data_IF_459724721706
#
_entry.id   IF_459724721706
#
_cell.length_a   1.000
_cell.length_b   1.000
_cell.length_c   1.000
_cell.angle_alpha   90.00
_cell.angle_beta   90.00
_cell.angle_gamma   90.00
#
_symmetry.space_group_name_H-M   'P 1'
#
loop_
_entity.id
_entity.type
_entity.pdbx_description
1 polymer ?
#
# COMPACT_ATOMS: atom_id res chain seq x y z
N UNK A 1 -25.06 -4.26 -2.30
CA UNK A 1 -25.36 -3.73 -3.37
C UNK A 1 -24.42 -2.30 -3.25
N UNK A 2 -24.34 -1.68 -4.48
CA UNK A 2 -22.92 -1.39 -4.62
C UNK A 2 -23.56 0.08 -5.70
N UNK A 3 -23.82 1.20 -4.28
CA UNK A 3 -23.92 2.82 -4.78
C UNK A 3 -23.08 2.97 -5.84
N UNK A 4 -21.82 3.01 -5.61
CA UNK A 4 -20.71 4.06 -6.57
C UNK A 4 -20.89 3.53 -8.07
N UNK A 5 -21.49 2.40 -8.09
CA UNK A 5 -21.36 1.96 -9.63
C UNK A 5 -22.58 2.88 -10.51
N UNK A 6 -23.88 3.56 -9.78
CA UNK A 6 -23.95 4.12 -10.30
C UNK A 6 -23.88 5.58 -10.29
N UNK A 7 -22.46 6.15 -9.72
CA UNK A 7 -22.36 7.48 -10.01
C UNK A 7 -20.85 7.72 -10.21
N UNK A 8 -19.93 6.58 -10.10
CA UNK A 8 -18.35 6.71 -10.81
C UNK A 8 -18.79 6.13 -12.60
N UNK A 9 -18.87 6.96 -13.37
CA UNK A 9 -19.31 6.60 -14.60
C UNK A 9 -18.23 7.61 -15.60
N UNK A 10 -18.02 7.25 -16.58
CA UNK A 10 -17.19 8.18 -17.94
C UNK A 10 -18.40 8.84 -18.07
N UNK A 11 -18.44 10.57 -18.74
CA UNK A 11 -19.40 11.39 -19.15
C UNK A 11 -19.73 10.47 -20.40
N UNK A 12 -19.18 9.92 -21.38
CA UNK A 12 -19.35 9.17 -21.99
C UNK A 12 -19.99 7.53 -22.05
N UNK A 13 -21.58 7.27 -22.28
CA UNK A 13 -21.22 5.76 -22.07
C UNK A 13 -20.59 4.75 -22.63
N UNK A 14 -20.12 4.87 -23.59
CA UNK A 14 -18.88 4.02 -24.33
C UNK A 14 -18.02 3.97 -23.62
N UNK A 15 -17.40 4.75 -22.92
CA UNK A 15 -15.68 4.74 -22.35
C UNK A 15 -15.98 3.87 -20.91
N UNK A 16 -17.27 3.61 -20.66
CA UNK A 16 -17.28 2.06 -19.43
C UNK A 16 -17.14 0.73 -19.80
N UNK A 17 -18.19 0.89 -21.10
CA UNK A 17 -17.59 -0.68 -21.71
C UNK A 17 -16.22 -0.79 -22.18
N UNK A 18 -15.40 -0.08 -22.50
CA UNK A 18 -14.09 -0.23 -23.28
C UNK A 18 -13.26 -0.41 -21.85
N UNK A 19 -13.72 0.52 -21.03
CA UNK A 19 -12.70 0.49 -19.27
C UNK A 19 -12.78 -1.02 -18.89
N UNK A 20 -14.54 -1.45 -18.67
CA UNK A 20 -14.50 -3.00 -18.31
C UNK A 20 -14.00 -3.81 -19.42
N UNK A 21 -13.75 -3.63 -20.38
CA UNK A 21 -13.15 -4.98 -21.53
C UNK A 21 -11.86 -4.87 -21.37
N UNK A 22 -10.75 -3.71 -21.26
CA UNK A 22 -9.19 -3.75 -21.14
C UNK A 22 -8.98 -4.23 -19.44
N UNK A 23 -9.76 -4.07 -18.65
CA UNK A 23 -9.97 -3.77 -17.09
C UNK A 23 -9.56 -5.82 -17.18
N UNK A 24 -10.70 -6.80 -17.76
CA UNK A 24 -11.03 -8.29 -18.10
C UNK A 24 -8.99 -8.42 -18.21
N UNK A 25 -9.14 -8.05 -19.76
CA UNK A 25 -7.78 -8.46 -20.18
C UNK A 25 -6.38 -8.08 -18.91
N UNK A 26 -6.51 -7.20 -18.41
CA UNK A 26 -5.67 -6.94 -17.45
C UNK A 26 -5.29 -8.01 -16.31
N UNK A 27 -6.67 -7.80 -16.44
CA UNK A 27 -6.80 -9.03 -14.54
C UNK A 27 -7.33 -10.47 -14.74
N UNK A 28 -7.23 -11.12 -15.96
CA UNK A 28 -7.56 -11.95 -16.53
C UNK A 28 -8.57 -12.77 -16.09
N UNK A 29 -9.79 -11.53 -15.14
CA UNK A 29 -10.81 -12.33 -14.79
C UNK A 29 -12.16 -12.21 -14.93
N UNK A 30 -13.38 -13.15 -15.34
CA UNK A 30 -14.14 -13.37 -16.48
C UNK A 30 -15.52 -12.21 -16.03
N UNK A 31 -15.62 -12.31 -14.55
CA UNK A 31 -16.37 -11.11 -13.75
C UNK A 31 -15.79 -9.93 -13.95
N UNK A 32 -15.43 -8.73 -14.60
CA UNK A 32 -15.04 -7.68 -14.42
C UNK A 32 -15.81 -6.65 -13.11
N UNK A 33 -15.35 -6.49 -12.60
CA UNK A 33 -15.65 -6.08 -10.58
C UNK A 33 -15.83 -4.82 -10.95
N UNK A 34 -15.74 -3.68 -11.83
CA UNK A 34 -16.32 -2.38 -12.49
C UNK A 34 -15.15 -1.42 -11.58
N UNK A 35 -15.25 -0.18 -11.93
CA UNK A 35 -15.01 0.79 -11.44
C UNK A 35 -14.52 0.74 -9.92
N UNK A 36 -15.52 0.19 -9.35
CA UNK A 36 -15.52 0.21 -7.51
C UNK A 36 -14.91 -0.69 -7.01
N UNK A 37 -14.36 -1.66 -7.40
CA UNK A 37 -13.51 -2.54 -6.75
C UNK A 37 -12.10 -2.20 -7.34
N UNK A 38 -12.09 -1.48 -8.38
CA UNK A 38 -10.66 -0.98 -8.93
C UNK A 38 -10.59 0.44 -7.56
N UNK A 39 -11.60 1.05 -7.24
CA UNK A 39 -11.12 1.79 -6.34
C UNK A 39 -11.30 1.29 -4.70
N UNK A 40 -11.91 0.51 -4.66
CA UNK A 40 -11.57 -0.09 -3.27
C UNK A 40 -9.93 -1.23 -2.85
N UNK A 41 -9.96 -1.80 -3.89
CA UNK A 41 -8.29 -2.36 -4.18
C UNK A 41 -7.22 -1.41 -3.72
N UNK A 42 -7.15 -0.20 -5.09
CA UNK A 42 -6.51 0.86 -4.68
C UNK A 42 -6.59 1.64 -2.98
N UNK A 43 -7.58 1.91 -2.55
CA UNK A 43 -8.11 2.08 -1.07
C UNK A 43 -7.28 1.57 -0.31
N UNK A 44 -7.46 0.11 -0.42
CA UNK A 44 -6.94 -0.75 0.33
C UNK A 44 -5.23 -1.19 0.40
N UNK A 45 -4.70 -0.70 -1.06
CA UNK A 45 -3.35 -1.04 -1.10
C UNK A 45 -2.62 0.26 -0.84
N UNK A 46 -3.00 1.35 -0.74
CA UNK A 46 -3.06 2.86 0.09
C UNK A 46 -2.39 2.62 1.26
N UNK A 47 -3.77 2.49 1.77
CA UNK A 47 -3.85 2.12 3.19
C UNK A 47 -2.95 1.02 3.61
N UNK A 48 -2.17 -0.08 3.11
CA UNK A 48 -1.06 -0.82 3.41
C UNK A 48 -0.02 0.14 3.41
N UNK A 49 0.24 0.62 2.38
CA UNK A 49 1.64 1.56 2.14
C UNK A 49 1.75 2.57 2.74
N UNK A 50 0.46 2.91 3.73
CA UNK A 50 0.96 4.11 4.67
C UNK A 50 0.94 3.25 5.81
N UNK A 51 0.58 1.88 6.26
CA UNK A 51 0.95 1.46 7.62
C UNK A 51 2.69 0.87 7.60
N UNK A 52 2.57 0.62 6.09
CA UNK A 52 4.02 0.01 6.50
C UNK A 52 4.91 1.08 6.50
N UNK A 53 4.93 2.05 5.82
CA UNK A 53 5.37 3.00 6.24
C UNK A 53 5.70 3.85 7.20
N UNK A 54 4.36 4.31 7.92
CA UNK A 54 4.07 4.18 9.59
C UNK A 54 5.41 3.03 10.71
N UNK A 55 4.88 1.73 10.16
CA UNK A 55 6.23 1.15 11.09
C UNK A 55 7.41 1.13 10.76
N UNK A 56 7.88 1.44 9.52
CA UNK A 56 9.19 1.55 9.12
C UNK A 56 9.50 2.91 10.05
N UNK A 57 9.01 3.52 9.90
CA UNK A 57 8.91 5.08 10.97
C UNK A 57 9.12 4.57 12.04
N UNK A 58 8.30 3.89 12.77
CA UNK A 58 8.24 3.63 14.37
C UNK A 58 9.73 3.07 14.25
N UNK A 59 9.64 2.07 13.55
CA UNK A 59 11.30 1.36 13.64
C UNK A 59 12.63 1.73 13.82
N UNK A 60 12.72 2.97 12.70
CA UNK A 60 13.59 4.04 12.75
C UNK A 60 13.52 5.14 14.10
N UNK A 61 12.56 5.46 14.45
CA UNK A 61 12.48 5.97 16.00
C UNK A 61 12.93 5.31 17.51
N UNK A 62 12.61 3.80 17.04
CA UNK A 62 13.14 2.98 18.28
C UNK A 62 14.67 2.34 18.58
N UNK A 63 14.78 2.52 16.92
CA UNK A 63 16.54 1.82 16.75
C UNK A 63 17.35 3.36 17.24
N UNK A 64 16.63 5.13 17.04
CA UNK A 64 17.61 5.66 17.35
C UNK A 64 17.31 5.96 18.57
N UNK A 65 16.04 5.54 19.41
CA UNK A 65 16.40 5.80 20.81
C UNK A 65 17.29 4.76 21.52
N UNK A 66 17.70 3.32 21.44
CA UNK A 66 18.55 2.51 21.96
C UNK A 66 19.81 2.48 21.40
N UNK A 67 20.15 3.89 19.77
CA UNK A 67 21.58 3.97 19.71
C UNK A 67 22.10 5.03 20.70
N UNK A 68 20.87 5.89 21.24
CA UNK A 68 21.53 7.16 22.02
C UNK A 68 21.37 6.38 23.06
N UNK A 69 21.32 5.24 23.67
CA UNK A 69 21.31 4.39 25.00
C UNK A 69 22.65 3.57 24.81
N UNK A 70 23.46 3.66 24.05
CA UNK A 70 24.47 2.96 23.53
C UNK A 70 24.42 1.44 23.40
N UNK A 71 23.09 1.25 23.00
CA UNK A 71 22.65 -0.64 22.61
C UNK A 71 23.91 -0.70 21.55
N UNK A 72 23.87 -2.32 21.23
CA UNK A 72 25.14 -2.79 20.45
C UNK A 72 23.75 -2.81 19.16
N UNK A 73 24.87 -2.38 18.03
CA UNK A 73 24.25 -2.12 16.91
C UNK A 73 23.44 -3.50 15.99
N UNK A 74 24.14 -4.46 16.20
CA UNK A 74 23.58 -6.18 15.69
C UNK A 74 22.62 -6.21 17.00
N UNK A 75 22.76 -6.30 18.03
CA UNK A 75 21.12 -6.20 18.93
C UNK A 75 19.84 -5.54 18.54
N UNK A 76 20.33 -4.09 17.62
CA UNK A 76 19.38 -3.01 17.23
C UNK A 76 18.55 -3.52 16.05
N UNK A 77 19.39 -4.52 15.15
CA UNK A 77 19.44 -5.36 13.89
C UNK A 77 18.66 -5.88 14.29
N UNK A 78 18.49 -6.81 15.07
CA UNK A 78 17.78 -8.18 15.49
C UNK A 78 16.57 -7.79 16.12
N UNK A 79 16.27 -6.66 16.69
CA UNK A 79 15.35 -6.73 17.54
C UNK A 79 14.70 -5.35 16.53
N UNK A 80 14.65 -4.54 15.53
CA UNK A 80 14.12 -4.25 15.00
C UNK A 80 13.90 -4.42 13.69
N UNK A 81 14.38 -5.55 12.83
CA UNK A 81 14.67 -5.79 11.63
C UNK A 81 15.23 -5.03 10.53
N UNK A 82 15.91 -4.04 11.10
CA UNK A 82 16.61 -2.61 10.66
C UNK A 82 17.73 -3.26 9.57
N UNK A 83 18.50 -2.95 8.86
CA UNK A 83 19.65 -3.99 8.47
C UNK A 83 20.85 -2.50 9.27
N UNK A 84 21.89 -3.28 9.45
CA UNK A 84 22.57 -2.47 10.22
C UNK A 84 22.94 -0.99 9.68
N UNK A 85 23.64 -0.79 8.37
CA UNK A 85 23.33 -0.12 7.27
C UNK A 85 22.86 1.08 7.86
N UNK A 86 21.50 1.02 7.87
CA UNK A 86 20.71 1.41 8.41
C UNK A 86 20.39 2.03 9.62
N UNK A 87 20.86 1.42 10.70
CA UNK A 87 20.95 2.27 11.74
C UNK A 87 22.33 2.75 12.06
N UNK A 88 23.48 2.51 11.56
CA UNK A 88 24.40 3.36 11.48
C UNK A 88 24.30 4.86 10.77
N UNK A 89 23.55 4.67 9.64
CA UNK A 89 23.02 6.10 9.14
C UNK A 89 21.99 6.91 10.07
N UNK A 90 20.98 6.42 11.55
CA UNK A 90 20.39 6.89 12.10
C UNK A 90 20.83 7.99 13.26
#
# INVERSE_FOLDING_TARGET
>A
MNFLRYYVRFSEPGNNSIFEQELQKLTGRSNTMGIEELLLDRAKNEGKAEERAKALKEKKTIARKFKNKGIDINTIAEATGLTIQEIEQL
#
